data_IF_936734552091
#
_entry.id   IF_936734552091
#
_cell.length_a   1.000
_cell.length_b   1.000
_cell.length_c   1.000
_cell.angle_alpha   90.00
_cell.angle_beta   90.00
_cell.angle_gamma   90.00
#
_symmetry.space_group_name_H-M   'P 1'
#
loop_
_entity.id
_entity.type
_entity.pdbx_description
1 polymer ?
#
# COMPACT_ATOMS: atom_id res chain seq x y z
N UNK A 1 30.29 -3.69 16.71
CA UNK A 1 29.39 -3.55 15.17
C UNK A 1 27.94 -4.16 16.35
N UNK A 2 26.48 -3.40 15.91
CA UNK A 2 25.52 -3.38 16.18
C UNK A 2 25.25 -4.84 15.45
N UNK A 3 24.43 -6.00 16.25
CA UNK A 3 23.58 -6.61 15.80
C UNK A 3 22.52 -7.11 15.63
N UNK A 4 21.66 -7.04 14.78
CA UNK A 4 20.47 -7.15 14.89
C UNK A 4 19.71 -8.61 14.78
N UNK A 5 19.05 -8.80 15.47
CA UNK A 5 18.07 -10.05 15.86
C UNK A 5 16.67 -9.81 14.99
N UNK A 6 16.39 -11.12 14.00
CA UNK A 6 15.04 -11.53 13.59
C UNK A 6 14.02 -11.34 14.59
N UNK A 7 12.86 -10.64 15.03
CA UNK A 7 11.86 -10.84 15.63
C UNK A 7 10.44 -11.33 15.39
N UNK A 8 10.54 -10.97 13.63
CA UNK A 8 8.92 -11.27 12.91
C UNK A 8 9.49 -10.89 11.60
N UNK A 9 8.96 -12.54 10.66
CA UNK A 9 8.95 -12.43 9.51
C UNK A 9 7.53 -12.77 9.24
N UNK A 10 7.24 -12.44 8.02
CA UNK A 10 5.81 -11.65 6.85
C UNK A 10 5.88 -12.16 5.90
N UNK A 11 5.23 -12.30 4.88
CA UNK A 11 4.45 -12.06 3.58
C UNK A 11 4.76 -10.59 3.20
N UNK A 12 5.44 -10.42 2.29
CA UNK A 12 5.38 -9.05 1.56
C UNK A 12 5.76 -9.03 0.16
N UNK A 13 5.01 -8.72 -0.74
CA UNK A 13 5.42 -8.76 -1.96
C UNK A 13 5.90 -7.63 -2.90
N UNK A 14 6.98 -7.11 -2.90
CA UNK A 14 7.49 -6.32 -4.60
C UNK A 14 7.33 -6.61 -5.62
N UNK A 15 7.82 -5.19 -6.44
CA UNK A 15 7.48 -5.51 -7.71
C UNK A 15 8.51 -6.60 -8.67
N UNK A 16 8.19 -6.73 -10.06
CA UNK A 16 9.19 -7.99 -10.39
C UNK A 16 10.75 -7.95 -10.56
N UNK A 17 11.23 -8.53 -10.71
CA UNK A 17 13.02 -8.46 -10.86
C UNK A 17 13.43 -7.70 -12.14
N UNK A 18 12.49 -8.20 -13.16
CA UNK A 18 13.21 -7.08 -14.28
C UNK A 18 11.57 -6.15 -14.91
N UNK A 19 11.74 -4.85 -15.42
CA UNK A 19 10.99 -4.39 -15.66
C UNK A 19 10.29 -4.94 -17.04
N UNK A 20 8.56 -4.95 -16.84
CA UNK A 20 8.27 -4.92 -18.11
C UNK A 20 6.65 -4.14 -18.28
N UNK A 21 6.26 -4.37 -19.56
CA UNK A 21 4.69 -4.09 -19.46
C UNK A 21 3.53 -4.61 -19.19
N UNK A 22 2.67 -4.78 -18.13
CA UNK A 22 1.72 -5.22 -17.79
C UNK A 22 0.57 -5.78 -19.05
N UNK A 23 -0.43 -6.45 -18.82
CA UNK A 23 -1.39 -6.10 -19.57
C UNK A 23 -2.51 -4.88 -20.09
N UNK A 24 -2.27 -4.19 -19.05
CA UNK A 24 -3.09 -2.69 -19.58
C UNK A 24 -1.83 -1.60 -19.84
N UNK A 25 -0.44 -1.61 -20.06
CA UNK A 25 0.42 -1.11 -20.67
C UNK A 25 1.45 0.04 -19.87
N UNK A 26 0.76 -0.56 -18.65
CA UNK A 26 1.71 0.08 -17.36
C UNK A 26 2.93 -0.72 -16.68
N UNK A 27 3.73 -0.17 -16.68
CA UNK A 27 5.57 -0.04 -16.49
C UNK A 27 4.74 -0.51 -14.82
N UNK A 28 5.88 -1.76 -14.75
CA UNK A 28 5.74 -3.09 -14.19
C UNK A 28 7.62 -2.42 -13.42
N UNK A 29 8.15 -2.16 -12.32
CA UNK A 29 9.18 -1.98 -12.12
C UNK A 29 10.03 -2.30 -11.26
N UNK A 30 11.23 -2.45 -10.74
CA UNK A 30 11.64 -3.44 -9.93
C UNK A 30 11.46 -2.57 -8.49
N UNK A 31 11.28 -3.20 -7.12
CA UNK A 31 11.44 -2.56 -5.41
C UNK A 31 12.67 -1.80 -5.63
N UNK A 32 12.99 -0.69 -5.56
CA UNK A 32 14.23 0.02 -5.84
C UNK A 32 15.07 -0.60 -4.28
N UNK A 33 16.51 -1.22 -4.33
CA UNK A 33 16.87 -1.59 -2.99
C UNK A 33 17.58 -0.44 -2.64
N UNK A 34 18.17 -0.27 -1.45
CA UNK A 34 18.52 0.62 -0.36
C UNK A 34 17.95 0.58 0.78
N UNK A 35 18.22 2.15 1.79
CA UNK A 35 18.09 2.08 2.80
C UNK A 35 17.57 3.62 2.82
N UNK A 36 16.41 3.77 3.37
CA UNK A 36 15.72 4.37 3.67
C UNK A 36 14.79 5.18 4.97
N UNK A 37 14.21 6.13 5.34
CA UNK A 37 13.58 6.55 6.82
C UNK A 37 11.95 6.45 5.99
N UNK A 38 11.07 5.75 7.32
CA UNK A 38 9.84 6.17 7.02
C UNK A 38 9.44 7.42 7.89
N UNK A 39 9.04 8.37 6.75
CA UNK A 39 8.71 9.91 7.09
C UNK A 39 6.80 10.26 7.25
N UNK A 40 6.03 9.57 6.87
CA UNK A 40 4.66 9.66 6.64
C UNK A 40 4.07 7.96 6.84
N UNK A 41 2.94 7.84 7.64
CA UNK A 41 2.26 6.53 7.41
C UNK A 41 0.22 7.73 7.55
N UNK A 42 -0.18 7.27 6.72
CA UNK A 42 -1.10 8.02 6.12
C UNK A 42 -2.39 7.13 5.30
N UNK A 43 -3.55 7.32 5.38
CA UNK A 43 -4.26 6.90 4.01
C UNK A 43 -3.33 7.81 2.52
N UNK A 44 -3.36 7.48 1.88
CA UNK A 44 -2.94 7.88 0.13
C UNK A 44 -4.63 7.98 -0.75
N UNK A 45 -4.40 9.81 -0.92
CA UNK A 45 -4.88 10.12 -1.90
C UNK A 45 -4.24 10.90 -3.29
N UNK A 46 -4.70 10.06 -4.15
CA UNK A 46 -3.82 10.16 -5.43
C UNK A 46 -4.50 11.62 -6.22
N UNK A 47 -3.44 12.69 -6.55
CA UNK A 47 -4.07 13.71 -7.22
C UNK A 47 -4.06 14.20 -8.68
N UNK A 48 -3.24 12.94 -9.00
CA UNK A 48 -3.32 12.72 -10.59
C UNK A 48 -4.56 11.98 -11.49
N UNK A 49 -3.89 11.48 -12.70
CA UNK A 49 -5.14 10.34 -12.72
C UNK A 49 -4.59 9.28 -13.22
N UNK A 50 -3.46 8.34 -12.40
CA UNK A 50 -3.22 7.35 -12.63
C UNK A 50 -4.08 6.60 -11.76
N UNK A 51 -4.27 6.69 -10.88
CA UNK A 51 -5.30 5.87 -9.84
C UNK A 51 -6.39 6.73 -9.42
N UNK A 52 -7.78 6.57 -10.42
CA UNK A 52 -8.67 7.60 -10.49
C UNK A 52 -9.91 7.03 -9.28
N UNK A 53 -9.62 5.66 -8.95
CA UNK A 53 -10.46 5.20 -7.52
C UNK A 53 -9.82 5.37 -6.13
N UNK A 54 -8.21 5.88 -6.39
CA UNK A 54 -7.43 6.37 -5.13
C UNK A 54 -7.39 8.05 -4.72
N UNK A 55 -8.59 8.67 -5.73
CA UNK A 55 -9.06 10.25 -5.35
C UNK A 55 -9.69 10.46 -3.99
N UNK A 56 -10.13 9.49 -3.74
CA UNK A 56 -11.11 9.23 -2.45
C UNK A 56 -10.42 8.52 -1.37
N UNK A 57 -10.61 9.11 -0.59
CA UNK A 57 -9.77 7.99 1.11
C UNK A 57 -10.68 6.94 1.27
N UNK A 58 -9.74 5.65 1.67
CA UNK A 58 -10.11 4.54 2.24
C UNK A 58 -11.42 4.70 3.35
N UNK A 59 -12.62 4.45 3.38
CA UNK A 59 -13.64 4.50 4.45
C UNK A 59 -14.12 5.86 4.02
N UNK A 60 -13.93 6.72 3.23
CA UNK A 60 -14.90 8.29 3.34
C UNK A 60 -16.41 7.34 2.97
N UNK A 61 -17.70 7.65 3.73
CA UNK A 61 -18.86 7.01 3.60
C UNK A 61 -18.86 7.28 2.13
N UNK A 62 -20.13 6.29 1.60
CA UNK A 62 -20.69 5.86 0.46
C UNK A 62 -22.23 6.39 0.49
N UNK A 63 -23.13 6.51 -0.72
CA UNK A 63 -24.38 6.69 -0.52
C UNK A 63 -24.70 6.56 -2.09
N UNK A 64 -25.89 5.87 -2.39
CA UNK A 64 -26.79 6.12 -3.59
C UNK A 64 -27.73 7.83 -3.15
N UNK A 65 -26.84 8.58 -3.92
CA UNK A 65 -27.85 9.96 -4.09
C UNK A 65 -29.36 10.03 -4.74
N UNK A 66 -30.34 11.12 -4.66
CA UNK A 66 -31.67 10.75 -4.96
C UNK A 66 -32.09 10.79 -6.73
N UNK A 67 -30.83 11.05 -7.07
CA UNK A 67 -30.97 10.86 -8.46
C UNK A 67 -30.26 9.20 -8.93
N UNK A 68 -30.25 8.64 -8.23
CA UNK A 68 -29.69 7.02 -8.06
C UNK A 68 -27.68 6.80 -8.37
N UNK A 69 -27.26 7.97 -8.41
CA UNK A 69 -25.70 8.24 -8.66
C UNK A 69 -25.19 7.87 -7.50
N UNK A 70 -24.06 7.39 -7.66
CA UNK A 70 -22.94 7.00 -6.30
C UNK A 70 -22.84 8.15 -5.89
N UNK A 71 -23.06 8.67 -4.37
CA UNK A 71 -22.24 9.79 -4.01
C UNK A 71 -21.40 9.70 -2.93
N UNK A 72 -20.15 10.18 -2.52
CA UNK A 72 -19.16 10.12 -1.61
C UNK A 72 -18.94 11.28 -0.75
N UNK A 73 -18.73 11.32 0.44
CA UNK A 73 -18.81 12.48 1.33
C UNK A 73 -17.09 12.80 1.30
N UNK A 74 -16.62 13.56 0.82
CA UNK A 74 -15.68 14.53 0.85
C UNK A 74 -15.22 15.71 1.77
N UNK A 75 -14.46 15.54 2.59
CA UNK A 75 -14.26 16.75 3.58
C UNK A 75 -15.65 17.23 3.90
N UNK A 76 -16.46 16.67 4.39
CA UNK A 76 -17.97 16.41 5.32
C UNK A 76 -18.98 17.05 4.10
N UNK A 77 -18.38 16.99 2.74
CA UNK A 77 -19.34 17.65 1.91
C UNK A 77 -20.10 16.07 0.94
N UNK A 78 -21.34 15.76 0.68
CA UNK A 78 -21.60 14.88 -0.34
C UNK A 78 -21.10 15.34 -1.83
N UNK A 79 -20.40 14.54 -2.76
CA UNK A 79 -20.04 14.59 -4.15
C UNK A 79 -20.31 13.31 -4.74
N UNK A 80 -21.11 13.81 -5.85
CA UNK A 80 -21.23 12.78 -6.97
C UNK A 80 -19.45 11.88 -7.29
N UNK A 81 -19.40 10.79 -7.26
CA UNK A 81 -18.52 9.89 -7.37
C UNK A 81 -17.73 9.82 -8.75
N UNK A 82 -18.38 10.00 -9.68
CA UNK A 82 -17.66 10.46 -11.02
C UNK A 82 -16.78 11.59 -11.21
N UNK A 83 -17.43 12.58 -10.26
CA UNK A 83 -16.97 14.16 -10.61
C UNK A 83 -15.62 13.94 -9.47
N UNK A 84 -15.48 13.21 -8.63
CA UNK A 84 -14.49 12.89 -7.41
C UNK A 84 -13.02 11.98 -8.50
N UNK A 85 -13.73 11.06 -9.04
CA UNK A 85 -12.84 10.05 -10.01
C UNK A 85 -12.09 10.58 -10.85
N UNK A 86 -13.03 11.62 -11.97
CA UNK A 86 -12.96 11.76 -13.21
C UNK A 86 -12.76 10.83 -14.13
N UNK A 87 -13.65 9.61 -14.07
CA UNK A 87 -13.47 8.51 -14.70
C UNK A 87 -14.38 8.64 -15.86
N UNK A 88 -14.27 9.99 -16.55
CA UNK A 88 -15.50 9.98 -18.16
C UNK A 88 -14.77 9.39 -19.12
N UNK A 89 -13.38 9.10 -19.00
CA UNK A 89 -12.69 8.32 -19.81
C UNK A 89 -12.91 6.87 -19.68
N UNK A 90 -13.40 6.01 -18.78
CA UNK A 90 -13.74 4.69 -18.21
C UNK A 90 -15.17 4.52 -18.96
N UNK A 91 -15.80 5.27 -18.31
CA UNK A 91 -17.20 5.49 -17.89
C UNK A 91 -18.00 6.80 -18.77
N UNK A 92 -19.03 6.56 -19.29
CA UNK A 92 -19.59 7.85 -19.40
C UNK A 92 -20.85 8.17 -19.29
N UNK A 93 -21.56 6.97 -18.24
CA UNK A 93 -22.48 7.21 -17.61
C UNK A 93 -22.44 7.18 -16.01
N UNK A 94 -23.23 7.68 -14.62
CA UNK A 94 -23.21 7.19 -13.85
C UNK A 94 -23.74 5.70 -13.40
N UNK A 95 -24.89 5.35 -14.09
CA UNK A 95 -24.91 4.00 -13.92
C UNK A 95 -23.62 3.04 -14.75
N UNK A 96 -23.16 3.83 -15.65
CA UNK A 96 -22.30 2.17 -16.03
C UNK A 96 -21.08 2.03 -14.96
N UNK A 97 -20.60 3.09 -14.20
CA UNK A 97 -19.78 3.48 -13.44
C UNK A 97 -20.17 2.92 -12.04
N UNK A 98 -21.69 2.95 -11.65
CA UNK A 98 -22.13 2.05 -10.86
C UNK A 98 -22.09 1.17 -10.51
N UNK A 99 -22.41 0.57 -11.92
CA UNK A 99 -22.43 -1.00 -12.45
C UNK A 99 -21.17 -1.49 -12.07
N UNK A 100 -20.29 -0.86 -12.76
CA UNK A 100 -18.71 -2.09 -12.55
C UNK A 100 -18.55 -1.91 -11.25
N UNK A 101 -18.80 -0.64 -10.33
CA UNK A 101 -18.42 -1.27 -8.84
C UNK A 101 -18.85 -2.08 -8.38
N UNK A 102 -20.21 -2.40 -8.17
CA UNK A 102 -20.99 -3.40 -8.54
C UNK A 102 -20.62 -4.96 -8.45
N UNK A 103 -19.91 -5.31 -9.84
CA UNK A 103 -19.11 -6.11 -10.88
C UNK A 103 -17.89 -6.14 -9.79
N UNK A 104 -17.02 -5.26 -9.45
CA UNK A 104 -16.13 -5.54 -9.03
C UNK A 104 -16.21 -6.14 -7.64
N UNK A 105 -16.78 -5.13 -7.01
CA UNK A 105 -17.21 -5.79 -5.47
C UNK A 105 -17.38 -7.20 -5.13
N UNK A 106 -18.33 -7.78 -6.01
CA UNK A 106 -19.13 -8.62 -6.30
C UNK A 106 -17.98 -10.03 -6.89
N UNK A 107 -16.89 -9.79 -7.65
CA UNK A 107 -15.37 -10.23 -8.11
C UNK A 107 -14.65 -10.68 -6.26
N UNK A 108 -14.78 -9.82 -5.50
CA UNK A 108 -14.23 -10.21 -4.39
C UNK A 108 -14.34 -11.02 -3.66
N UNK A 109 -15.42 -12.04 -4.33
CA UNK A 109 -15.75 -13.24 -3.88
C UNK A 109 -16.48 -12.70 -2.57
N UNK A 110 -17.48 -11.77 -1.90
CA UNK A 110 -17.76 -12.16 -0.48
C UNK A 110 -19.06 -10.89 -0.02
N UNK A 111 -20.39 -11.93 -0.73
CA UNK A 111 -21.65 -11.52 -0.41
C UNK A 111 -22.29 -11.65 -1.07
N UNK A 112 -23.44 -12.18 -0.57
CA UNK A 112 -24.62 -12.76 -1.62
C UNK A 112 -25.27 -11.10 -1.72
N UNK A 113 -25.21 -10.77 -3.54
CA UNK A 113 -25.50 -9.06 -3.04
C UNK A 113 -25.14 -8.39 -3.81
N UNK A 114 -25.40 -7.78 -4.85
CA UNK A 114 -24.91 -6.27 -5.39
C UNK A 114 -24.94 -5.38 -4.69
N UNK A 115 -24.80 -5.58 -3.35
CA UNK A 115 -25.07 -4.15 -3.07
C UNK A 115 -23.80 -3.17 -2.60
N UNK A 116 -23.40 -2.46 -3.07
CA UNK A 116 -22.49 -1.83 -2.58
C UNK A 116 -22.38 -1.51 -1.05
N UNK A 117 -21.08 -1.34 -0.70
CA UNK A 117 -20.42 -1.09 0.63
C UNK A 117 -20.88 0.44 1.15
N UNK A 118 -20.94 0.80 2.21
CA UNK A 118 -21.33 2.08 2.44
C UNK A 118 -19.93 2.85 3.03
N UNK A 119 -19.03 2.08 2.86
CA UNK A 119 -17.98 3.16 2.83
C UNK A 119 -16.92 2.59 1.93
N UNK A 120 -16.00 3.54 1.36
CA UNK A 120 -14.75 3.60 -0.40
C UNK A 120 -14.26 2.66 0.18
N UNK A 121 -13.78 1.21 -0.44
CA UNK A 121 -13.08 0.18 -0.19
C UNK A 121 -12.12 0.11 -1.66
N UNK A 122 -12.39 0.86 -2.21
CA UNK A 122 -11.68 0.65 -3.92
C UNK A 122 -10.84 1.62 -4.35
N UNK A 123 -9.85 2.11 -3.16
CA UNK A 123 -8.59 2.28 -2.82
C UNK A 123 -7.67 2.12 -3.28
N UNK A 124 -7.17 1.80 -4.44
CA UNK A 124 -5.88 0.96 -4.76
C UNK A 124 -4.33 0.67 -3.62
N UNK A 125 -4.28 2.09 -2.52
CA UNK A 125 -3.83 1.84 -1.72
C UNK A 125 -4.21 1.22 -0.60
N UNK A 126 -5.25 0.95 -0.26
CA UNK A 126 -6.16 0.60 0.51
C UNK A 126 -5.89 0.96 2.00
N UNK A 127 -6.48 1.03 2.99
CA UNK A 127 -6.79 1.90 4.38
C UNK A 127 -5.86 2.55 5.03
N UNK A 128 -3.91 2.13 4.59
CA UNK A 128 -3.25 2.64 5.10
C UNK A 128 -1.71 2.75 4.02
N UNK A 129 -1.01 3.66 4.00
CA UNK A 129 0.30 3.87 3.62
C UNK A 129 1.53 4.19 4.14
N UNK A 130 2.33 3.66 4.15
CA UNK A 130 3.90 3.93 4.18
C UNK A 130 4.71 4.73 3.47
N UNK A 131 5.08 5.70 3.78
CA UNK A 131 5.86 6.57 2.54
C UNK A 131 7.05 6.72 3.38
N UNK A 132 8.15 6.62 2.75
CA UNK A 132 9.70 6.84 2.85
C UNK A 132 10.60 7.37 2.14
N UNK A 133 11.46 8.18 2.44
CA UNK A 133 12.81 9.16 1.78
C UNK A 133 14.48 8.12 1.99
N UNK A 134 14.78 8.55 0.76
CA UNK A 134 16.09 8.01 1.30
C UNK A 134 16.80 9.43 1.99
N UNK A 135 17.58 9.19 3.08
CA UNK A 135 18.12 10.61 4.22
C UNK A 135 19.50 10.42 3.40
N UNK A 136 19.42 11.64 3.01
CA UNK A 136 20.97 12.25 2.51
C UNK A 136 22.30 12.45 3.35
N UNK A 137 21.72 12.98 4.36
CA UNK A 137 22.65 13.64 5.56
C UNK A 137 22.51 13.10 6.74
N UNK A 138 21.91 12.04 6.89
CA UNK A 138 21.85 11.24 7.85
C UNK A 138 21.00 11.61 9.28
N UNK A 139 20.23 12.58 9.07
CA UNK A 139 19.53 13.45 9.87
C UNK A 139 18.28 12.93 10.78
N UNK A 140 17.57 12.16 9.48
CA UNK A 140 16.52 11.12 9.39
C UNK A 140 15.03 12.09 9.08
N UNK A 141 15.57 12.48 9.29
CA UNK A 141 14.57 13.97 8.42
C UNK A 141 13.90 14.34 7.28
N UNK A 142 12.83 14.45 6.75
CA UNK A 142 12.89 14.75 5.23
C UNK A 142 12.90 16.06 4.88
N UNK A 143 13.94 16.70 4.33
CA UNK A 143 14.86 17.77 4.30
C UNK A 143 13.74 18.23 3.01
N UNK A 144 12.98 19.27 2.80
CA UNK A 144 11.89 20.02 2.34
C UNK A 144 13.20 20.73 0.72
N UNK A 145 12.83 20.15 -0.13
CA UNK A 145 13.74 20.90 -1.31
C UNK A 145 15.42 19.49 -1.58
N UNK A 146 15.63 18.58 -0.65
CA UNK A 146 16.61 18.03 -0.85
C UNK A 146 16.34 16.47 -1.11
N UNK A 147 15.09 16.11 0.01
CA UNK A 147 14.72 14.87 -0.49
C UNK A 147 13.26 15.25 -0.37
N UNK A 148 12.81 13.77 -1.37
CA UNK A 148 11.45 13.72 -1.87
C UNK A 148 10.89 12.15 -1.01
N UNK A 149 9.67 11.68 -1.08
CA UNK A 149 9.37 10.74 -0.81
C UNK A 149 9.39 9.64 -2.18
N UNK A 150 10.00 8.31 -1.79
CA UNK A 150 9.81 7.48 -2.73
C UNK A 150 8.32 7.80 -3.67
N UNK A 151 8.43 7.26 -4.71
CA UNK A 151 6.91 7.00 -5.79
C UNK A 151 6.38 5.86 -4.81
N UNK A 152 7.08 5.16 -4.17
CA UNK A 152 7.09 3.29 -3.90
C UNK A 152 6.73 3.56 -2.46
N UNK A 153 5.61 2.99 -2.32
CA UNK A 153 5.05 2.71 -0.92
C UNK A 153 5.11 1.39 -0.76
N UNK A 154 4.73 1.20 1.10
CA UNK A 154 4.27 0.13 1.59
C UNK A 154 2.84 0.63 1.64
N UNK A 155 1.67 -0.23 0.93
CA UNK A 155 0.44 -0.60 1.36
C UNK A 155 -0.60 -1.83 1.35
N UNK A 156 -1.26 -2.08 1.29
CA UNK A 156 -2.08 -2.99 0.61
C UNK A 156 -2.66 -2.84 -0.25
N UNK A 157 -3.63 -4.13 -0.88
CA UNK A 157 -4.56 -4.07 -2.47
C UNK A 157 -6.00 -3.88 -1.60
N UNK A 158 -7.16 -3.75 -2.82
CA UNK A 158 -8.40 -3.84 -2.32
C UNK A 158 -8.79 -5.50 -2.35
N UNK A 159 -8.00 -6.26 -2.73
CA UNK A 159 -8.31 -7.00 -2.57
C UNK A 159 -7.83 -8.12 -1.43
N UNK A 160 -6.32 -7.58 -1.18
CA UNK A 160 -6.32 -7.88 0.13
C UNK A 160 -6.52 -7.73 1.13
N UNK A 161 -7.08 -6.45 1.38
CA UNK A 161 -8.55 -5.93 2.31
C UNK A 161 -9.74 -6.71 2.03
N UNK A 162 -10.13 -7.01 1.06
CA UNK A 162 -11.41 -8.11 0.97
C UNK A 162 -11.33 -9.13 1.22
N UNK A 163 -10.67 -9.62 1.37
CA UNK A 163 -9.89 -11.41 1.67
C UNK A 163 -9.92 -11.26 3.46
N UNK A 164 -9.10 -10.34 3.80
CA UNK A 164 -8.82 -10.20 5.08
C UNK A 164 -10.14 -10.13 5.59
N UNK A 165 -11.14 -8.86 5.28
CA UNK A 165 -12.83 -8.91 6.03
C UNK A 165 -13.38 -9.50 6.50
N UNK A 166 -13.21 -10.60 5.22
CA UNK A 166 -13.85 -12.17 5.47
C UNK A 166 -12.86 -13.14 6.18
N UNK A 167 -12.15 -12.67 6.91
CA UNK A 167 -11.18 -13.74 7.57
C UNK A 167 -10.54 -14.94 7.03
N UNK A 168 -10.57 -14.80 5.60
CA UNK A 168 -9.49 -15.43 4.76
C UNK A 168 -8.41 -15.35 5.15
N UNK A 169 -7.64 -16.23 5.71
CA UNK A 169 -6.11 -16.22 6.27
C UNK A 169 -5.01 -16.44 5.11
N UNK A 170 -5.64 -17.35 3.74
CA UNK A 170 -4.66 -17.45 2.74
C UNK A 170 -5.02 -17.46 1.85
N UNK A 171 -4.72 -16.10 1.40
CA UNK A 171 -4.46 -15.77 -0.32
C UNK A 171 -3.19 -14.99 0.07
N UNK A 172 -2.32 -15.34 -1.63
CA UNK A 172 -1.29 -14.79 -2.57
C UNK A 172 -1.15 -13.18 -2.16
N UNK A 173 -0.39 -12.66 -1.82
CA UNK A 173 -0.09 -11.39 -2.55
C UNK A 173 0.33 -10.83 -3.75
N UNK A 174 -0.33 -10.49 -4.45
CA UNK A 174 0.03 -9.88 -5.35
C UNK A 174 1.31 -8.91 -6.22
N UNK A 175 1.64 -9.46 -7.01
CA UNK A 175 2.81 -8.50 -7.32
C UNK A 175 3.02 -7.13 -7.90
N UNK A 176 3.41 -6.08 -7.32
CA UNK A 176 2.81 -4.72 -7.53
C UNK A 176 3.71 -4.13 -8.71
N UNK A 177 3.48 -3.15 -8.56
CA UNK A 177 4.50 -1.77 -10.13
C UNK A 177 5.39 -1.28 -9.44
N UNK A 178 6.36 -1.59 -8.26
CA UNK A 178 7.24 -1.30 -7.48
C UNK A 178 7.09 -0.84 -6.16
N UNK A 179 5.88 -0.91 -5.60
CA UNK A 179 5.66 -0.62 -3.96
C UNK A 179 5.74 -2.02 -3.40
N UNK A 180 4.91 -2.44 -2.36
CA UNK A 180 5.51 -3.04 -1.64
C UNK A 180 3.96 -3.43 -0.80
N UNK A 181 3.68 -4.64 -1.33
CA UNK A 181 2.42 -5.15 -0.42
C UNK A 181 2.27 -6.01 0.51
N UNK A 182 1.64 -5.61 1.87
CA UNK A 182 1.42 -6.41 3.23
C UNK A 182 -0.19 -6.58 3.10
N UNK A 183 -0.12 -7.73 3.68
CA UNK A 183 -1.44 -7.97 4.07
C UNK A 183 -2.50 -7.00 5.32
N UNK A 184 -3.05 -6.55 4.78
CA UNK A 184 -3.73 -5.87 5.92
C UNK A 184 -3.37 -5.86 7.46
N UNK A 185 -3.86 -7.53 8.36
CA UNK A 185 -3.52 -7.31 9.61
C UNK A 185 -2.05 -7.41 10.08
N UNK A 186 -1.00 -7.57 8.88
CA UNK A 186 0.47 -7.75 9.33
C UNK A 186 0.64 -6.31 9.25
N UNK A 187 -0.11 -5.11 8.52
CA UNK A 187 0.88 -3.70 8.73
C UNK A 187 0.36 -3.12 9.70
N UNK A 188 -1.16 -3.85 9.94
CA UNK A 188 -1.89 -2.92 11.47
C UNK A 188 -1.29 -3.65 12.83
N UNK A 189 -0.49 -4.88 12.72
CA UNK A 189 0.08 -5.58 13.50
C UNK A 189 1.69 -4.81 13.81
N UNK A 190 2.04 -4.38 12.43
CA UNK A 190 3.55 -4.08 12.70
C UNK A 190 3.49 -2.13 12.92
N UNK A 191 2.32 -1.32 12.50
CA UNK A 191 2.20 -0.23 13.25
C UNK A 191 1.66 0.15 14.70
N UNK A 192 0.85 -0.87 15.18
CA UNK A 192 0.59 -0.95 16.51
C UNK A 192 1.51 -1.58 17.37
N UNK A 193 2.56 -2.39 17.01
CA UNK A 193 3.87 -2.68 17.64
C UNK A 193 4.95 -1.65 17.25
N UNK A 194 4.29 -0.45 16.64
CA UNK A 194 5.63 0.73 16.30
C UNK A 194 7.10 0.23 15.97
N UNK A 195 6.52 -1.22 14.66
CA UNK A 195 7.56 -1.86 14.05
C UNK A 195 7.89 -0.77 12.61
N UNK A 196 6.96 -0.88 11.96
CA UNK A 196 6.51 0.59 11.24
C UNK A 196 6.17 2.10 11.58
N UNK A 197 6.96 2.65 12.32
CA UNK A 197 6.95 4.17 12.90
C UNK A 197 7.94 5.25 12.01
N UNK A 198 7.37 5.98 12.06
CA UNK A 198 8.00 7.60 11.80
C UNK A 198 9.54 7.81 12.54
N UNK A 199 10.45 8.05 11.41
CA UNK A 199 11.98 7.72 11.84
C UNK A 199 12.66 6.62 12.44
N UNK A 200 11.35 4.99 11.76
CA UNK A 200 12.32 4.17 11.89
C UNK A 200 13.48 3.88 10.10
N UNK A 201 14.00 3.06 9.93
CA UNK A 201 14.92 1.89 9.17
C UNK A 201 14.04 1.47 8.15
N UNK A 202 13.50 1.41 6.75
CA UNK A 202 13.35 0.51 5.86
C UNK A 202 14.67 -0.16 5.38
N UNK A 203 14.97 -1.34 4.82
CA UNK A 203 16.00 -1.36 4.39
C UNK A 203 15.27 -2.38 3.08
N UNK A 204 15.76 -2.12 1.79
CA UNK A 204 15.10 -3.00 0.79
C UNK A 204 16.09 -3.68 0.16
N UNK A 205 16.00 -5.25 0.14
CA UNK A 205 17.22 -5.94 0.01
C UNK A 205 17.18 -6.25 -1.64
N UNK A 206 18.29 -6.69 -2.22
CA UNK A 206 18.81 -7.13 -3.60
C UNK A 206 17.79 -8.40 -3.42
N UNK A 207 16.82 -8.30 -5.08
CA UNK A 207 16.50 -9.72 -5.56
C UNK A 207 17.13 -10.79 -5.36
N UNK A 208 18.30 -10.81 -5.70
CA UNK A 208 19.40 -11.75 -5.38
C UNK A 208 19.83 -12.62 -4.39
N UNK A 209 19.20 -11.84 -3.08
CA UNK A 209 19.05 -12.26 -1.66
C UNK A 209 17.97 -13.55 -1.85
N UNK A 210 18.20 -14.78 -1.27
CA UNK A 210 17.45 -16.08 -1.51
C UNK A 210 17.00 -16.64 0.18
N UNK A 211 16.95 -15.79 1.60
CA UNK A 211 17.07 -16.26 2.81
C UNK A 211 16.75 -14.99 3.11
N UNK A 212 16.10 -15.24 4.39
CA UNK A 212 15.74 -13.92 5.33
C UNK A 212 16.86 -14.02 6.21
N UNK A 213 17.94 -13.67 6.95
CA UNK A 213 18.93 -13.99 7.65
C UNK A 213 18.36 -13.48 8.82
N UNK A 214 18.68 -14.56 9.99
CA UNK A 214 17.94 -14.60 11.17
C UNK A 214 18.72 -13.41 12.20
N UNK A 215 20.23 -13.06 11.46
CA UNK A 215 21.08 -12.51 12.16
C UNK A 215 21.66 -11.31 11.22
N UNK A 216 21.63 -9.86 11.39
CA UNK A 216 22.45 -8.96 10.83
C UNK A 216 23.63 -8.17 11.40
N UNK A 217 24.37 -7.95 10.64
CA UNK A 217 25.93 -7.19 10.90
C UNK A 217 25.27 -5.73 10.65
N UNK A 218 25.87 -5.20 11.66
CA UNK A 218 25.91 -3.59 11.06
C UNK A 218 26.97 -2.64 11.69
N UNK A 219 26.90 -1.81 10.96
CA UNK A 219 28.18 -0.34 11.34
C UNK A 219 27.43 0.18 11.92
N UNK A 220 26.53 0.53 11.87
CA UNK A 220 25.43 1.93 12.83
C UNK A 220 23.72 1.06 12.66
N UNK A 221 23.11 0.83 13.70
CA UNK A 221 21.95 0.31 13.89
C UNK A 221 21.00 1.59 14.59
N UNK A 222 19.99 2.32 14.02
CA UNK A 222 18.72 3.42 14.64
C UNK A 222 18.11 3.26 13.95
N UNK A 223 16.52 3.49 14.23
CA UNK A 223 16.54 3.28 16.06
C UNK A 223 16.10 1.75 16.35
N UNK A 224 15.67 1.76 17.17
CA UNK A 224 15.28 0.17 18.46
C UNK A 224 14.79 -0.86 17.37
N UNK A 225 14.33 -0.49 16.15
CA UNK A 225 13.58 -1.80 15.24
C UNK A 225 13.74 -0.82 13.64
N UNK A 226 14.58 -1.55 12.59
CA UNK A 226 14.54 -2.14 11.23
C UNK A 226 13.70 -2.53 10.39
N UNK A 227 12.58 -2.11 9.42
CA UNK A 227 11.71 -3.00 8.77
C UNK A 227 12.84 -3.53 7.23
N UNK A 228 12.85 -4.59 7.15
CA UNK A 228 13.82 -5.17 5.85
C UNK A 228 12.79 -6.06 5.18
N UNK A 229 12.87 -5.76 3.69
CA UNK A 229 11.97 -6.54 2.49
C UNK A 229 13.00 -6.68 1.71
N UNK A 230 12.35 -7.99 1.60
CA UNK A 230 13.14 -9.35 0.79
C UNK A 230 12.13 -10.00 -0.30
N UNK A 231 12.41 -8.75 -2.02
CA UNK A 231 11.49 -8.86 -2.76
C UNK A 231 11.70 -10.37 -3.27
N UNK A 232 13.20 -10.70 -3.34
CA UNK A 232 13.24 -11.73 -4.23
C UNK A 232 13.48 -13.23 -3.90
N UNK A 233 12.40 -13.25 -2.60
CA UNK A 233 11.58 -14.19 -2.14
C UNK A 233 10.23 -14.19 -1.09
N UNK A 234 9.90 -12.92 -1.83
CA UNK A 234 8.42 -12.29 -1.44
C UNK A 234 7.94 -12.26 0.44
N UNK A 235 9.50 -11.93 1.38
CA UNK A 235 9.20 -11.85 2.64
C UNK A 235 9.61 -10.46 2.69
N UNK A 236 9.17 -10.34 4.55
CA UNK A 236 9.68 -9.04 5.30
C UNK A 236 10.00 -9.53 6.55
N UNK A 237 10.87 -8.75 7.06
CA UNK A 237 10.91 -8.67 8.72
C UNK A 237 11.57 -7.66 9.16
N UNK A 238 11.16 -8.19 10.29
CA UNK A 238 11.57 -6.75 11.65
C UNK A 238 12.67 -7.47 12.19
N UNK A 239 14.01 -6.41 12.39
CA UNK A 239 14.79 -7.25 13.26
C UNK A 239 15.23 -5.85 14.53
N UNK A 240 15.29 -6.06 15.37
CA UNK A 240 15.46 -5.65 17.04
C UNK A 240 16.82 -5.32 16.99
N UNK A 241 17.27 -4.35 17.62
CA UNK A 241 18.80 -3.46 17.67
C UNK A 241 19.28 -4.03 18.45
N UNK A 242 20.01 -4.54 19.26
CA UNK A 242 20.49 -4.98 20.31
C UNK A 242 22.21 -3.97 20.85
#
# INVERSE_FOLDING_TARGET
MPQLQRITEIDAHGGPVAKYKDRGGNEATPTRAGRYIIGLIDQHVTQGSAYPFSRVPWGAALRTGKDGAMEVNMNGGWKKLSAVVKTSKYFKTEKELTDYLKDYYASFKYKDGKALPDRWVFNDFGHITIKYFRDLNGDRVLNKGRETFMSDFIHTTPYDEAYTAVGKKDFVLEESHGCIHLRPADIDSLISKRYLKRGNTIEIHPYTDKVVPTLLMRKEAKPFFEFHVFPGINKAAVYSVH
#
